data_IF_119804155636
#
_entry.id   IF_119804155636
#
_cell.length_a   1.000
_cell.length_b   1.000
_cell.length_c   1.000
_cell.angle_alpha   90.00
_cell.angle_beta   90.00
_cell.angle_gamma   90.00
#
_symmetry.space_group_name_H-M   'P 1'
#
loop_
_entity.id
_entity.type
_entity.pdbx_description
1 polymer ?
#
# COMPACT_ATOMS: atom_id res chain seq x y z
N UNK A 1 5.20 20.88 5.69
CA UNK A 1 6.08 21.70 6.80
C UNK A 1 7.26 20.94 7.21
N UNK A 2 8.49 21.96 6.78
CA UNK A 2 9.65 21.11 6.66
C UNK A 2 10.58 20.71 7.96
N UNK A 3 11.32 19.62 7.89
CA UNK A 3 11.69 18.94 9.40
C UNK A 3 13.05 19.60 9.15
N UNK A 4 13.77 19.86 10.56
CA UNK A 4 15.21 19.81 10.43
C UNK A 4 15.50 17.95 11.08
N UNK A 5 16.64 17.89 10.09
CA UNK A 5 17.58 16.36 10.58
C UNK A 5 18.64 17.04 11.28
N UNK A 6 18.81 16.24 12.63
CA UNK A 6 20.45 16.91 13.57
C UNK A 6 20.74 15.04 14.19
N UNK A 7 21.68 15.24 12.76
CA UNK A 7 22.49 14.19 13.00
C UNK A 7 23.73 14.33 14.11
N UNK A 8 23.80 13.50 15.49
CA UNK A 8 24.71 13.65 16.61
C UNK A 8 25.70 12.09 16.15
N UNK A 9 26.73 12.72 16.38
CA UNK A 9 27.71 12.43 16.50
C UNK A 9 28.26 12.26 18.01
N UNK A 10 28.78 10.89 18.71
CA UNK A 10 29.08 11.00 19.43
C UNK A 10 30.43 9.95 20.16
N UNK A 11 31.39 10.50 21.31
CA UNK A 11 32.32 9.89 21.49
C UNK A 11 32.83 10.05 22.91
N UNK A 12 32.74 8.59 23.63
CA UNK A 12 33.67 8.62 24.63
C UNK A 12 34.87 8.53 24.67
N UNK A 13 35.27 8.60 26.10
CA UNK A 13 37.03 8.80 25.85
C UNK A 13 37.65 8.07 24.49
N UNK A 14 37.33 8.97 23.87
CA UNK A 14 37.76 8.89 22.37
C UNK A 14 37.57 8.15 21.20
N UNK A 15 36.35 7.04 21.85
CA UNK A 15 35.46 6.15 20.99
C UNK A 15 33.94 5.93 21.56
N UNK A 16 33.08 5.38 20.25
CA UNK A 16 31.97 5.23 21.09
C UNK A 16 31.65 3.56 20.22
N UNK A 17 30.37 2.84 21.47
CA UNK A 17 30.31 1.44 22.04
C UNK A 17 29.00 1.43 22.41
N UNK A 18 28.89 0.25 22.64
CA UNK A 18 27.72 -0.82 23.29
C UNK A 18 27.13 0.13 24.60
N UNK A 19 28.26 -0.03 25.18
CA UNK A 19 28.44 0.49 26.66
C UNK A 19 27.85 2.08 26.73
N UNK A 20 28.33 2.93 25.62
CA UNK A 20 28.27 4.40 25.65
C UNK A 20 26.58 4.96 25.63
N UNK A 21 25.67 3.72 24.98
CA UNK A 21 24.45 4.00 24.58
C UNK A 21 23.38 5.14 25.30
N UNK A 22 23.47 4.39 26.56
CA UNK A 22 22.93 5.38 27.68
C UNK A 22 23.02 6.89 27.30
N UNK A 23 23.93 7.60 27.20
CA UNK A 23 24.44 8.76 26.89
C UNK A 23 23.94 9.37 25.62
N UNK A 24 23.51 8.38 24.86
CA UNK A 24 22.64 9.05 23.43
C UNK A 24 21.26 8.83 23.97
N UNK A 25 20.87 7.56 24.75
CA UNK A 25 19.40 8.08 25.39
C UNK A 25 19.01 9.26 26.23
N UNK A 26 19.57 9.44 27.33
CA UNK A 26 19.60 10.87 27.87
C UNK A 26 19.37 11.80 27.04
N UNK A 27 20.08 12.50 25.64
CA UNK A 27 20.30 12.99 24.83
C UNK A 27 18.87 12.88 24.18
N UNK A 28 18.77 12.08 23.79
CA UNK A 28 17.20 11.81 22.78
C UNK A 28 16.12 11.90 23.43
N UNK A 29 15.97 11.56 25.10
CA UNK A 29 14.73 12.11 26.14
C UNK A 29 15.01 13.95 26.31
N UNK A 30 16.24 14.32 26.31
CA UNK A 30 15.85 15.84 26.69
C UNK A 30 16.00 16.36 25.60
N UNK A 31 15.59 16.03 24.12
CA UNK A 31 15.65 16.46 22.87
C UNK A 31 14.24 16.24 22.32
N UNK A 32 13.24 15.48 22.94
CA UNK A 32 11.79 15.33 23.07
C UNK A 32 11.32 16.28 23.80
N UNK A 33 11.94 16.77 24.63
CA UNK A 33 11.30 17.90 25.43
C UNK A 33 11.83 19.00 24.64
N UNK A 34 12.62 19.32 23.67
CA UNK A 34 12.84 20.63 22.71
C UNK A 34 11.58 20.14 21.27
N UNK A 35 10.97 19.76 21.55
CA UNK A 35 10.33 19.51 20.48
C UNK A 35 10.73 18.12 18.84
N UNK A 36 11.55 17.50 19.43
CA UNK A 36 11.76 16.67 18.60
C UNK A 36 11.28 15.44 18.46
N UNK A 37 10.29 14.91 17.33
CA UNK A 37 9.53 13.56 17.55
C UNK A 37 9.93 12.14 17.29
N UNK A 38 10.80 12.45 16.27
CA UNK A 38 11.80 10.56 15.69
C UNK A 38 12.96 10.57 16.14
N UNK A 39 13.49 9.59 16.19
CA UNK A 39 15.03 9.18 16.58
C UNK A 39 15.12 7.96 16.19
N UNK A 40 16.54 7.61 15.18
CA UNK A 40 17.21 6.69 14.53
C UNK A 40 19.01 6.66 14.97
N UNK A 41 18.84 5.22 15.24
CA UNK A 41 20.18 5.59 15.68
C UNK A 41 21.43 4.99 14.78
N UNK A 42 22.74 5.78 15.09
CA UNK A 42 23.57 5.23 14.13
C UNK A 42 24.79 4.70 14.71
N UNK A 43 25.92 4.12 13.98
CA UNK A 43 26.95 3.58 14.50
C UNK A 43 27.66 4.32 15.25
N UNK A 44 27.58 5.89 15.57
CA UNK A 44 28.28 6.66 16.67
C UNK A 44 27.28 7.99 16.91
N UNK A 45 26.50 7.71 16.70
CA UNK A 45 25.35 8.33 17.67
C UNK A 45 24.09 8.07 17.42
N UNK A 46 22.92 9.17 16.98
CA UNK A 46 21.81 9.41 15.93
C UNK A 46 21.34 10.03 15.56
N UNK A 47 20.11 10.09 15.01
CA UNK A 47 19.87 11.04 13.95
C UNK A 47 18.29 11.52 14.67
N UNK A 48 18.01 12.78 14.64
CA UNK A 48 16.56 13.27 15.54
C UNK A 48 15.79 14.11 14.23
N UNK A 49 14.79 14.10 14.20
CA UNK A 49 13.88 14.77 13.51
C UNK A 49 13.00 15.49 14.10
N UNK A 50 12.59 17.10 14.11
CA UNK A 50 11.75 18.12 14.28
C UNK A 50 11.18 18.88 13.21
N UNK A 51 9.71 19.41 13.84
CA UNK A 51 9.38 20.50 12.26
C UNK A 51 10.36 21.68 12.81
N UNK A 52 10.42 22.37 11.46
CA UNK A 52 11.35 23.59 11.86
C UNK A 52 11.15 24.62 12.46
N UNK A 53 9.87 24.76 12.77
CA UNK A 53 9.63 25.94 13.86
C UNK A 53 9.93 25.36 15.26
N UNK A 54 9.86 24.24 15.45
CA UNK A 54 10.72 23.68 16.94
C UNK A 54 12.61 23.95 17.04
N UNK A 55 13.16 23.99 15.79
CA UNK A 55 14.54 23.78 15.74
C UNK A 55 15.16 25.32 16.56
N UNK A 56 16.13 24.86 17.35
CA UNK A 56 16.69 25.67 17.86
C UNK A 56 18.43 25.61 18.26
N UNK A 57 18.98 25.89 17.67
CA UNK A 57 20.70 25.25 18.56
C UNK A 57 20.77 26.06 19.67
N UNK A 58 20.04 27.32 20.16
CA UNK A 58 20.79 27.55 21.61
C UNK A 58 19.80 26.31 22.36
N UNK A 59 19.05 25.78 22.13
CA UNK A 59 18.36 24.64 23.09
C UNK A 59 19.07 23.35 23.22
N UNK A 60 19.69 22.90 21.95
CA UNK A 60 20.64 21.81 21.84
C UNK A 60 21.98 22.22 22.87
N UNK A 61 22.84 23.06 22.51
CA UNK A 61 23.72 23.44 23.30
C UNK A 61 23.18 23.25 25.08
N UNK A 62 22.43 24.05 25.36
CA UNK A 62 21.36 23.70 26.69
C UNK A 62 21.62 22.43 26.83
N UNK A 63 21.12 21.86 26.00
CA UNK A 63 20.69 20.28 26.43
C UNK A 63 22.19 19.63 26.86
N UNK A 64 23.28 19.60 25.72
CA UNK A 64 24.51 19.41 26.00
C UNK A 64 25.20 19.94 27.26
N UNK A 65 24.84 20.82 27.76
CA UNK A 65 25.31 21.59 28.91
C UNK A 65 24.54 20.92 30.26
N UNK A 66 23.88 20.85 30.28
CA UNK A 66 22.95 20.39 31.57
C UNK A 66 23.02 18.83 31.36
N UNK A 67 22.41 18.43 30.71
CA UNK A 67 22.24 16.99 30.57
C UNK A 67 23.43 16.06 30.27
N UNK A 68 24.24 16.18 30.05
CA UNK A 68 25.19 15.78 29.56
C UNK A 68 26.57 16.20 30.08
N UNK A 69 26.81 17.37 30.68
CA UNK A 69 27.39 18.15 31.34
C UNK A 69 28.48 17.20 32.68
N UNK A 70 27.65 16.44 32.95
CA UNK A 70 28.26 15.34 34.18
C UNK A 70 29.08 14.25 33.62
N UNK A 71 29.03 13.91 32.14
CA UNK A 71 29.70 12.86 31.26
C UNK A 71 31.42 13.53 31.08
N UNK A 72 32.45 12.72 32.00
CA UNK A 72 33.31 13.32 31.45
C UNK A 72 34.23 12.72 30.06
N UNK A 73 35.18 13.51 30.09
CA UNK A 73 35.52 13.28 28.19
C UNK A 73 34.63 12.86 27.19
N UNK A 74 33.46 13.66 26.96
CA UNK A 74 32.78 13.54 26.10
C UNK A 74 32.47 14.31 25.13
N UNK A 75 32.42 13.61 23.63
CA UNK A 75 33.02 14.52 22.65
C UNK A 75 31.36 14.36 21.85
N UNK A 76 30.68 15.35 21.39
CA UNK A 76 29.11 15.88 20.88
C UNK A 76 29.33 16.90 19.93
N UNK A 77 29.37 16.24 18.19
CA UNK A 77 29.12 16.95 17.46
C UNK A 77 27.94 16.80 16.95
N UNK A 78 27.56 17.61 16.46
CA UNK A 78 26.66 17.67 15.46
C UNK A 78 26.29 18.49 14.09
N UNK A 79 25.44 17.89 12.75
CA UNK A 79 25.05 18.79 11.87
C UNK A 79 23.56 18.84 12.01
N UNK A 80 23.13 19.84 11.02
CA UNK A 80 21.54 19.82 10.67
C UNK A 80 21.73 20.26 9.18
N UNK A 81 20.58 19.58 8.49
CA UNK A 81 20.19 19.42 7.43
C UNK A 81 18.49 19.72 7.10
N UNK A 82 17.83 20.88 6.26
CA UNK A 82 16.71 20.90 6.19
C UNK A 82 15.93 19.82 4.95
N UNK A 83 15.04 19.22 5.25
CA UNK A 83 14.60 18.28 4.80
C UNK A 83 13.30 18.84 4.47
N UNK A 84 13.28 18.66 3.09
CA UNK A 84 11.72 19.58 1.96
C UNK A 84 10.90 18.48 2.61
N UNK A 85 9.69 18.92 3.12
CA UNK A 85 8.84 17.91 2.53
C UNK A 85 8.32 17.56 0.96
N UNK A 86 8.65 16.35 1.00
CA UNK A 86 8.36 15.66 -0.34
C UNK A 86 7.05 15.11 0.15
N UNK A 87 6.31 15.14 -1.25
CA UNK A 87 5.22 14.65 -1.36
C UNK A 87 5.32 12.83 -1.64
N UNK A 88 5.25 12.34 -0.89
CA UNK A 88 5.59 10.81 -0.97
C UNK A 88 4.40 10.41 -2.17
N UNK A 89 3.41 10.65 -1.65
CA UNK A 89 1.98 10.50 -2.51
C UNK A 89 2.42 10.39 -4.06
N UNK A 90 2.05 11.78 -4.21
CA UNK A 90 2.70 12.40 -5.72
C UNK A 90 3.93 11.89 -5.93
N UNK A 91 4.46 11.39 -5.55
CA UNK A 91 6.34 10.64 -5.76
C UNK A 91 6.22 9.30 -6.42
N UNK A 92 4.88 8.78 -5.35
CA UNK A 92 4.19 7.31 -5.50
C UNK A 92 3.41 7.22 -6.64
N UNK A 93 2.58 8.32 -6.61
CA UNK A 93 2.03 8.11 -7.91
C UNK A 93 2.48 8.29 -9.54
N UNK A 94 3.52 9.12 -9.49
CA UNK A 94 4.45 9.35 -10.60
C UNK A 94 5.18 7.93 -11.20
N UNK A 95 5.80 7.09 -10.30
CA UNK A 95 6.08 6.14 -10.69
C UNK A 95 5.01 4.73 -10.56
N UNK A 96 3.85 4.95 -9.89
CA UNK A 96 3.44 3.63 -10.37
C UNK A 96 2.26 3.30 -11.73
N UNK A 97 3.07 2.30 -12.66
CA UNK A 97 3.04 1.94 -13.68
C UNK A 97 1.73 1.47 -14.02
N UNK A 98 1.04 1.67 -15.12
CA UNK A 98 -0.07 1.06 -15.28
C UNK A 98 0.01 0.24 -16.29
N UNK A 99 -0.80 -1.32 -16.14
CA UNK A 99 -0.31 -2.42 -16.94
C UNK A 99 -1.11 -2.84 -18.23
N UNK A 100 -0.81 -3.23 -19.44
CA UNK A 100 -1.22 -3.27 -20.31
C UNK A 100 -1.24 -4.72 -20.73
N UNK A 101 -2.46 -5.23 -21.50
CA UNK A 101 -2.32 -6.46 -21.96
C UNK A 101 -2.90 -5.83 -23.42
N UNK A 102 -1.64 -5.90 -24.63
CA UNK A 102 -1.39 -5.93 -25.80
C UNK A 102 -2.47 -4.80 -26.30
N UNK A 103 -3.38 -4.97 -27.19
CA UNK A 103 -4.79 -3.96 -27.81
C UNK A 103 -5.84 -4.46 -26.86
N UNK A 104 -5.93 -5.42 -25.93
CA UNK A 104 -6.93 -5.83 -25.16
C UNK A 104 -7.21 -5.09 -24.31
N UNK A 105 -6.32 -4.48 -23.40
CA UNK A 105 -6.88 -3.54 -22.46
C UNK A 105 -6.22 -3.31 -21.32
N UNK A 106 -6.04 -1.96 -20.63
CA UNK A 106 -4.83 -1.31 -19.77
C UNK A 106 -6.11 -1.28 -18.55
N UNK A 107 -5.34 -1.43 -17.43
CA UNK A 107 -5.75 -1.40 -16.01
C UNK A 107 -4.26 -0.19 -15.38
N UNK A 108 -4.97 0.52 -15.08
CA UNK A 108 -4.69 1.61 -14.80
C UNK A 108 -5.32 2.43 -13.24
N UNK A 109 -4.16 3.45 -12.28
CA UNK A 109 -4.95 4.25 -11.38
C UNK A 109 -5.76 5.49 -12.34
N UNK A 110 -6.07 6.17 -11.31
CA UNK A 110 -6.88 7.34 -11.83
C UNK A 110 -6.06 8.31 -12.45
N UNK A 111 -4.63 8.66 -11.31
CA UNK A 111 -4.06 10.07 -11.93
C UNK A 111 -2.79 9.21 -13.34
N UNK A 112 -3.04 8.00 -13.95
CA UNK A 112 -2.37 7.44 -14.86
C UNK A 112 -2.92 7.96 -15.91
N UNK A 113 -2.52 8.72 -17.48
CA UNK A 113 -4.00 8.80 -18.42
C UNK A 113 -4.23 7.20 -18.67
N UNK A 114 -5.16 7.54 -20.22
CA UNK A 114 -6.08 6.38 -20.71
C UNK A 114 -4.98 6.45 -21.74
N UNK A 115 -4.94 4.76 -22.60
CA UNK A 115 -4.15 4.37 -23.39
C UNK A 115 -5.50 4.70 -24.84
N UNK A 116 -5.38 5.28 -25.97
CA UNK A 116 -6.33 5.49 -26.61
C UNK A 116 -6.13 3.66 -27.97
N UNK A 117 -5.30 3.00 -27.10
CA UNK A 117 -4.87 1.85 -28.36
C UNK A 117 -5.51 0.49 -27.65
N UNK A 118 -5.94 0.83 -26.88
CA UNK A 118 -6.62 -0.75 -26.42
C UNK A 118 -8.15 -0.68 -26.15
N UNK A 119 -8.41 -1.78 -26.53
CA UNK A 119 -10.33 -1.69 -26.44
C UNK A 119 -10.84 -1.34 -25.01
N UNK A 120 -10.34 -2.31 -24.04
CA UNK A 120 -11.27 -1.31 -22.95
C UNK A 120 -10.00 -0.74 -21.62
N UNK A 121 -10.23 0.15 -20.66
CA UNK A 121 -9.58 1.15 -19.98
C UNK A 121 -10.51 0.76 -18.67
N UNK A 122 -9.71 0.37 -17.67
CA UNK A 122 -9.59 -0.25 -16.23
C UNK A 122 -9.11 0.71 -15.32
N UNK A 123 -10.19 1.62 -14.58
CA UNK A 123 -9.20 2.04 -13.55
C UNK A 123 -9.66 1.72 -12.31
N UNK A 124 -8.51 1.33 -11.95
CA UNK A 124 -8.00 0.71 -9.97
C UNK A 124 -7.86 1.63 -9.57
N UNK A 125 -8.41 2.09 -8.23
CA UNK A 125 -7.84 2.69 -7.17
C UNK A 125 -6.68 2.11 -6.29
N UNK A 126 -5.39 2.33 -6.16
CA UNK A 126 -4.31 1.08 -5.60
C UNK A 126 -4.30 1.61 -4.18
N UNK A 127 -5.31 0.99 -3.78
CA UNK A 127 -5.48 0.91 -2.02
C UNK A 127 -4.66 -0.45 -1.65
N UNK A 128 -5.20 -0.53 0.21
CA UNK A 128 -4.01 -2.06 0.21
C UNK A 128 -5.28 -2.90 -0.16
N UNK A 129 -5.78 -3.21 -1.05
CA UNK A 129 -6.09 -4.36 -1.45
C UNK A 129 -5.39 -5.08 -2.83
N UNK A 130 -6.06 -6.64 -2.70
CA UNK A 130 -4.69 -7.00 -4.11
C UNK A 130 -5.92 -6.73 -5.34
N UNK A 131 -5.42 -7.11 -6.39
CA UNK A 131 -5.58 -7.09 -7.61
C UNK A 131 -5.56 -5.97 -8.42
N UNK A 132 -4.41 -5.22 -8.46
CA UNK A 132 -3.69 -4.10 -9.42
C UNK A 132 -3.01 -4.24 -10.93
N UNK A 133 -3.30 -5.83 -10.97
CA UNK A 133 -3.28 -5.95 -12.37
C UNK A 133 -1.42 -6.36 -12.12
N UNK A 134 -0.95 -6.26 -11.05
CA UNK A 134 0.30 -6.06 -11.02
C UNK A 134 1.30 -7.78 -10.61
N UNK A 135 0.18 -8.63 -10.19
CA UNK A 135 0.60 -9.56 -9.80
C UNK A 135 0.46 -10.49 -10.88
N UNK A 136 1.13 -11.63 -11.03
CA UNK A 136 1.43 -12.13 -12.32
C UNK A 136 -0.25 -13.28 -12.29
N UNK A 137 -0.66 -13.98 -11.49
CA UNK A 137 -1.47 -14.35 -11.37
C UNK A 137 -3.09 -13.47 -12.00
N UNK A 138 -3.02 -12.35 -11.46
CA UNK A 138 -3.80 -11.49 -11.74
C UNK A 138 -3.92 -11.43 -13.12
N UNK A 139 -2.53 -10.70 -13.69
CA UNK A 139 -2.20 -10.69 -15.50
C UNK A 139 -2.51 -11.95 -16.14
N UNK A 140 -2.63 -13.45 -15.85
CA UNK A 140 -2.35 -14.42 -16.16
C UNK A 140 -4.41 -14.48 -16.58
N UNK A 141 -4.83 -14.32 -15.46
CA UNK A 141 -6.54 -14.31 -15.87
C UNK A 141 -6.92 -13.30 -16.64
N UNK A 142 -6.53 -12.00 -16.76
CA UNK A 142 -6.59 -11.35 -17.48
C UNK A 142 -6.09 -11.38 -19.15
N UNK A 143 -5.33 -12.17 -19.19
CA UNK A 143 -4.46 -12.96 -20.40
C UNK A 143 -5.25 -13.49 -20.98
N UNK A 144 -5.97 -14.65 -19.76
CA UNK A 144 -6.97 -15.68 -20.33
C UNK A 144 -8.51 -15.17 -20.83
N UNK A 145 -9.07 -14.44 -19.84
CA UNK A 145 -9.75 -13.58 -20.33
C UNK A 145 -10.33 -12.78 -21.95
N UNK A 146 -9.10 -12.52 -21.93
CA UNK A 146 -9.05 -12.12 -23.39
C UNK A 146 -9.20 -13.02 -24.45
N UNK A 147 -9.07 -14.40 -24.47
CA UNK A 147 -9.36 -14.94 -25.76
C UNK A 147 -10.81 -15.38 -25.33
N UNK A 148 -11.84 -15.19 -24.50
CA UNK A 148 -12.98 -15.84 -24.01
C UNK A 148 -14.11 -15.14 -24.55
N UNK A 149 -15.20 -15.62 -24.53
CA UNK A 149 -16.56 -14.73 -25.09
C UNK A 149 -17.34 -14.80 -24.00
N UNK A 150 -17.37 -13.65 -23.40
CA UNK A 150 -18.10 -13.16 -22.11
C UNK A 150 -19.58 -12.91 -22.50
N UNK A 151 -19.74 -12.72 -23.62
CA UNK A 151 -21.00 -11.63 -24.22
C UNK A 151 -22.32 -12.57 -23.52
N UNK A 152 -22.88 -12.08 -22.55
CA UNK A 152 -24.18 -12.36 -22.21
C UNK A 152 -23.85 -13.73 -20.90
N UNK A 153 -22.83 -14.04 -20.40
CA UNK A 153 -22.31 -14.86 -19.66
C UNK A 153 -22.53 -14.07 -18.34
N UNK A 154 -22.72 -14.48 -16.88
CA UNK A 154 -23.27 -14.94 -15.46
C UNK A 154 -21.62 -15.18 -15.39
N UNK A 155 -20.99 -14.41 -14.11
CA UNK A 155 -19.71 -14.40 -14.06
C UNK A 155 -19.64 -14.34 -12.22
N UNK A 156 -19.40 -15.26 -11.91
CA UNK A 156 -18.59 -15.11 -10.09
C UNK A 156 -17.36 -14.37 -10.25
N UNK A 157 -16.43 -13.79 -9.21
CA UNK A 157 -15.59 -13.54 -8.89
C UNK A 157 -15.29 -13.40 -7.20
N UNK A 158 -14.65 -14.64 -7.02
CA UNK A 158 -14.69 -15.27 -5.27
C UNK A 158 -13.53 -14.48 -4.87
N UNK A 159 -13.33 -14.06 -3.51
CA UNK A 159 -12.47 -12.80 -3.51
C UNK A 159 -11.57 -11.66 -4.06
N UNK A 160 -12.69 -10.68 -4.41
CA UNK A 160 -11.97 -10.13 -5.43
C UNK A 160 -11.34 -8.94 -5.69
N UNK A 161 -10.78 -8.82 -4.72
CA UNK A 161 -9.74 -7.69 -3.90
C UNK A 161 -10.49 -6.57 -4.72
N UNK A 162 -9.57 -5.75 -6.05
CA UNK A 162 -9.91 -4.35 -5.92
C UNK A 162 -11.08 -5.01 -7.24
N UNK A 163 -11.64 -5.54 -7.45
CA UNK A 163 -12.92 -5.81 -8.51
C UNK A 163 -12.27 -6.16 -9.65
N UNK A 164 -11.13 -6.11 -10.09
CA UNK A 164 -10.38 -5.75 -11.25
C UNK A 164 -11.12 -6.78 -12.25
N UNK A 165 -10.96 -8.06 -12.38
CA UNK A 165 -11.89 -9.43 -12.77
C UNK A 165 -12.88 -9.15 -13.20
N UNK A 166 -13.86 -8.74 -12.05
CA UNK A 166 -15.15 -9.14 -12.28
C UNK A 166 -15.43 -7.40 -13.18
N UNK A 167 -14.67 -6.34 -13.09
CA UNK A 167 -15.12 -4.97 -13.62
C UNK A 167 -14.45 -5.19 -15.66
N UNK A 168 -13.54 -6.07 -15.55
CA UNK A 168 -12.88 -6.38 -17.01
C UNK A 168 -14.10 -7.60 -17.38
N UNK A 169 -14.41 -8.47 -16.94
CA UNK A 169 -16.04 -9.51 -17.15
C UNK A 169 -16.99 -8.41 -17.47
N UNK A 170 -17.53 -7.37 -16.88
CA UNK A 170 -18.51 -6.71 -17.32
C UNK A 170 -18.83 -5.99 -18.57
N UNK A 171 -16.77 -5.11 -18.67
CA UNK A 171 -16.78 -4.42 -19.84
C UNK A 171 -16.93 -5.07 -21.19
N UNK A 172 -16.61 -6.33 -21.01
CA UNK A 172 -16.56 -7.31 -21.92
C UNK A 172 -17.66 -8.13 -22.57
N UNK A 173 -18.56 -8.00 -21.45
CA UNK A 173 -20.04 -7.84 -21.91
C UNK A 173 -20.73 -9.11 -21.15
N UNK A 174 -19.83 -9.46 -19.99
CA UNK A 174 -20.37 -10.38 -19.21
C UNK A 174 -21.85 -9.54 -18.29
N UNK A 175 -22.60 -10.48 -18.16
CA UNK A 175 -24.25 -9.94 -17.41
C UNK A 175 -24.39 -10.90 -16.25
N UNK A 176 -24.78 -9.75 -15.14
CA UNK A 176 -25.25 -10.13 -13.92
C UNK A 176 -23.56 -10.93 -13.33
N UNK A 177 -22.79 -9.67 -13.45
CA UNK A 177 -21.20 -10.18 -12.49
C UNK A 177 -21.72 -9.68 -11.17
N UNK A 178 -21.07 -11.00 -10.38
CA UNK A 178 -20.74 -11.09 -8.78
C UNK A 178 -20.00 -11.35 -8.10
N UNK A 179 -19.37 -10.21 -7.13
CA UNK A 179 -18.07 -10.03 -6.81
C UNK A 179 -18.58 -10.19 -5.25
N UNK A 180 -17.31 -11.58 -4.66
CA UNK A 180 -17.37 -11.45 -3.12
C UNK A 180 -16.19 -11.00 -2.62
N UNK A 181 -16.03 -10.53 -1.57
CA UNK A 181 -14.48 -10.39 -0.47
C UNK A 181 -15.15 -10.72 0.57
N UNK A 182 -14.22 -11.20 1.79
CA UNK A 182 -14.60 -11.53 2.67
C UNK A 182 -13.89 -10.06 4.08
N UNK A 183 -12.91 -9.76 3.00
CA UNK A 183 -11.90 -8.63 4.34
C UNK A 183 -13.00 -6.88 3.38
N UNK A 184 -13.83 -6.26 4.48
CA UNK A 184 -14.48 -5.21 4.43
C UNK A 184 -13.63 -4.22 3.13
N UNK A 185 -12.57 -4.02 3.59
CA UNK A 185 -11.39 -2.92 2.63
C UNK A 185 -11.35 -3.31 1.51
N UNK A 186 -10.94 -4.50 1.27
CA UNK A 186 -11.10 -5.28 -0.17
C UNK A 186 -12.65 -4.76 -0.98
N UNK A 187 -14.09 -5.70 -0.12
CA UNK A 187 -15.40 -5.24 -0.51
C UNK A 187 -15.49 -3.48 -1.01
N UNK A 188 -15.56 -2.65 0.26
CA UNK A 188 -15.50 -1.36 -0.45
C UNK A 188 -14.78 -0.96 -1.18
N UNK A 189 -13.27 -1.11 -1.35
CA UNK A 189 -12.23 -0.89 -2.53
C UNK A 189 -13.06 -1.09 -3.90
N UNK A 190 -13.60 -2.45 -4.22
CA UNK A 190 -14.18 -2.99 -5.25
C UNK A 190 -15.57 -2.34 -5.97
N UNK A 191 -16.33 -2.15 -4.28
CA UNK A 191 -17.38 -1.26 -5.01
C UNK A 191 -17.29 0.46 -5.14
N UNK A 192 -16.14 1.04 -4.89
CA UNK A 192 -15.82 2.26 -5.16
C UNK A 192 -14.65 1.93 -7.02
N UNK A 193 -14.58 1.03 -7.23
CA UNK A 193 -13.64 0.60 -8.46
C UNK A 193 -14.72 0.58 -9.58
N UNK A 194 -15.89 -0.42 -9.13
CA UNK A 194 -16.78 -0.78 -9.87
C UNK A 194 -17.87 0.72 -10.31
N UNK A 195 -17.97 1.66 -9.59
CA UNK A 195 -18.89 2.63 -9.66
C UNK A 195 -17.99 4.05 -10.72
N UNK A 196 -16.61 4.05 -10.44
CA UNK A 196 -15.33 4.47 -11.36
C UNK A 196 -15.31 4.21 -12.63
N UNK A 197 -15.27 2.76 -12.73
CA UNK A 197 -15.65 2.11 -14.10
C UNK A 197 -16.68 2.01 -15.13
N UNK A 198 -18.12 2.51 -14.35
CA UNK A 198 -19.54 2.80 -14.51
C UNK A 198 -19.89 1.35 -14.94
N UNK A 199 -19.51 0.34 -14.41
CA UNK A 199 -20.36 -1.02 -14.64
C UNK A 199 -21.07 -1.41 -13.84
N UNK A 200 -22.06 -2.55 -14.81
CA UNK A 200 -23.37 -3.12 -13.03
C UNK A 200 -22.69 -4.18 -12.88
N UNK A 201 -21.85 -4.63 -11.40
CA UNK A 201 -20.86 -5.25 -10.15
C UNK A 201 -21.55 -5.35 -9.38
N UNK A 202 -22.31 -6.62 -8.75
CA UNK A 202 -22.98 -7.10 -7.50
C UNK A 202 -22.05 -6.90 -6.63
N UNK A 203 -21.25 -6.55 -5.41
CA UNK A 203 -20.10 -6.80 -4.80
C UNK A 203 -21.07 -6.70 -3.74
N UNK A 204 -20.39 -7.71 -2.81
CA UNK A 204 -20.97 -8.19 -1.52
C UNK A 204 -19.62 -8.68 -0.42
N UNK A 205 -19.93 -8.07 1.06
CA UNK A 205 -19.05 -8.59 2.13
C UNK A 205 -19.17 -9.88 2.47
N UNK A 206 -18.48 -10.67 2.42
CA UNK A 206 -18.92 -12.44 2.65
C UNK A 206 -17.54 -13.09 2.20
N UNK A 207 -18.20 -14.81 2.54
CA UNK A 207 -17.32 -15.80 1.50
C UNK A 207 -18.35 -16.61 0.94
N UNK A 208 -17.78 -17.81 0.72
CA UNK A 208 -18.63 -18.97 -0.06
C UNK A 208 -20.44 -19.03 0.78
N UNK A 209 -20.36 -18.78 1.81
CA UNK A 209 -21.56 -18.98 2.96
C UNK A 209 -22.34 -18.39 1.92
N UNK A 210 -22.06 -17.02 1.31
CA UNK A 210 -23.43 -16.34 0.60
C UNK A 210 -24.10 -17.01 -0.70
N UNK A 211 -22.96 -18.28 -1.13
CA UNK A 211 -23.80 -19.14 -2.38
C UNK A 211 -24.61 -19.92 -1.45
N UNK A 212 -26.16 -19.97 -2.75
CA UNK A 212 -27.03 -20.68 -2.23
C UNK A 212 -26.88 -22.11 -2.89
N UNK A 213 -25.95 -22.42 -3.35
CA UNK A 213 -26.24 -23.75 -4.55
C UNK A 213 -27.32 -23.32 -5.41
N UNK A 214 -27.85 -22.57 -5.59
CA UNK A 214 -28.71 -21.75 -6.27
C UNK A 214 -28.93 -20.99 -7.68
N UNK A 215 -27.59 -20.35 -7.74
CA UNK A 215 -27.06 -19.31 -8.87
C UNK A 215 -26.48 -20.38 -9.19
N UNK A 216 -26.33 -19.96 -11.16
CA UNK A 216 -25.73 -20.55 -11.65
C UNK A 216 -24.94 -19.82 -12.21
N UNK A 217 -23.69 -19.66 -12.54
CA UNK A 217 -22.63 -19.30 -13.27
C UNK A 217 -21.85 -19.85 -14.47
N UNK A 218 -21.82 -19.00 -15.68
CA UNK A 218 -21.18 -19.57 -16.65
C UNK A 218 -19.35 -19.46 -16.53
N UNK A 219 -19.25 -18.53 -15.68
CA UNK A 219 -18.00 -18.45 -15.49
C UNK A 219 -17.37 -18.01 -14.03
N UNK A 220 -16.96 -19.00 -13.21
CA UNK A 220 -16.50 -18.53 -11.98
C UNK A 220 -14.90 -18.26 -11.69
N UNK A 221 -14.63 -17.44 -10.99
CA UNK A 221 -12.97 -16.54 -10.89
C UNK A 221 -12.87 -16.85 -9.49
N UNK A 222 -11.78 -17.36 -9.07
CA UNK A 222 -11.32 -17.11 -7.65
C UNK A 222 -9.62 -17.21 -7.55
N UNK A 223 -9.09 -16.31 -7.50
CA UNK A 223 -7.84 -15.75 -7.90
C UNK A 223 -7.39 -15.94 -6.11
N UNK A 224 -7.23 -16.71 -5.08
CA UNK A 224 -7.47 -17.01 -3.83
C UNK A 224 -6.15 -18.12 -3.46
N UNK A 225 -6.11 -17.91 -1.82
CA UNK A 225 -4.82 -18.37 -1.38
C UNK A 225 -5.66 -20.25 -1.97
N UNK A 226 -4.78 -21.02 -2.11
CA UNK A 226 -4.87 -22.26 -2.70
C UNK A 226 -5.33 -23.20 -1.81
N UNK A 227 -5.44 -23.02 -0.58
CA UNK A 227 -5.87 -23.69 0.79
C UNK A 227 -7.27 -23.43 0.90
N UNK A 228 -7.76 -22.29 0.59
CA UNK A 228 -9.07 -21.26 0.70
C UNK A 228 -10.10 -21.97 -0.27
N UNK A 229 -8.73 -21.78 -1.60
CA UNK A 229 -9.74 -22.51 -2.45
C UNK A 229 -10.20 -24.39 -2.47
N UNK A 230 -9.65 -25.03 -2.15
CA UNK A 230 -9.50 -26.12 -1.23
C UNK A 230 -10.75 -26.70 -0.75
N UNK A 231 -10.37 -25.59 0.93
CA UNK A 231 -11.93 -25.72 0.92
C UNK A 231 -13.19 -25.70 1.01
N UNK A 232 -13.35 -24.52 -0.32
CA UNK A 232 -13.96 -24.13 -0.86
C UNK A 232 -14.82 -24.79 -2.02
N UNK A 233 -13.99 -25.61 -2.51
CA UNK A 233 -13.90 -26.34 -3.68
C UNK A 233 -15.82 -26.79 -4.26
N UNK A 234 -16.09 -27.56 -3.57
CA UNK A 234 -17.52 -28.20 -3.40
C UNK A 234 -18.46 -26.70 -3.51
N UNK A 235 -18.24 -25.98 -2.81
CA UNK A 235 -19.38 -24.99 -2.64
C UNK A 235 -19.68 -23.77 -4.08
N UNK A 236 -18.21 -24.02 -4.90
CA UNK A 236 -18.02 -23.01 -5.94
C UNK A 236 -18.34 -23.99 -7.21
N UNK A 237 -18.36 -25.63 -7.11
CA UNK A 237 -18.73 -26.48 -8.25
C UNK A 237 -20.35 -26.53 -8.50
N UNK A 238 -21.29 -26.54 -6.99
CA UNK A 238 -22.44 -26.58 -7.18
C UNK A 238 -23.13 -25.06 -7.51
N UNK A 239 -22.29 -24.38 -8.05
CA UNK A 239 -22.68 -22.52 -8.70
C UNK A 239 -21.89 -22.98 -9.88
N UNK A 240 -21.49 -23.60 -10.95
CA UNK A 240 -21.21 -23.79 -12.29
C UNK A 240 -21.83 -24.51 -12.95
N UNK A 241 -22.63 -23.69 -14.07
CA UNK A 241 -23.54 -24.55 -15.37
C UNK A 241 -22.52 -25.37 -16.25
#
# INVERSE_FOLDING_TARGET
MNYIRLSVRLSHNGKWGEEDTWIADIFKDALIGCGYESFVDTATGFEAYCPQDCFSREKIEEVKKTELGFVENLGAEYDTEEIEQKDWNAEWEKNYPSVVFGDFCIVRPPFNPPSPKVKYDIVIEPKMSFGTAHHQTTSLIIEFLSYENLQGKRLMDMGCGTGVLAILAAKTGACDCVAIDNDVWAADNAKENVERNAVDVKVFLGDSSLLSGKEEFDVFIANINRNILLDNMEACARNIV
#
